data_IF_341955542566
#
_entry.id   IF_341955542566
#
_cell.length_a   1.000
_cell.length_b   1.000
_cell.length_c   1.000
_cell.angle_alpha   90.00
_cell.angle_beta   90.00
_cell.angle_gamma   90.00
#
_symmetry.space_group_name_H-M   'P 1'
#
loop_
_entity.id
_entity.type
_entity.pdbx_description
1 polymer ?
#
# COMPACT_ATOMS: atom_id res chain seq x y z
N UNK A 1 7.52 -2.00 10.58
CA UNK A 1 6.05 -1.91 10.38
C UNK A 1 4.89 -2.80 10.55
N UNK A 2 3.47 -2.09 11.33
CA UNK A 2 2.37 -3.02 11.03
C UNK A 2 1.90 -3.41 9.90
N UNK A 3 1.28 -4.39 10.02
CA UNK A 3 0.30 -4.33 8.74
C UNK A 3 -1.32 -3.79 8.66
N UNK A 4 -1.22 -2.54 7.66
CA UNK A 4 -2.64 -1.75 7.70
C UNK A 4 -3.43 -1.67 6.76
N UNK A 5 -4.73 -1.47 6.94
CA UNK A 5 -5.76 -1.50 5.94
C UNK A 5 -5.13 -0.05 5.01
N UNK A 6 -6.00 -0.59 3.09
CA UNK A 6 -5.63 0.32 2.49
C UNK A 6 -5.90 1.57 3.05
N UNK A 7 -7.39 1.68 3.71
CA UNK A 7 -7.94 2.53 4.11
C UNK A 7 -6.74 3.68 5.30
N UNK A 8 -6.08 2.95 5.63
CA UNK A 8 -5.44 3.60 6.83
C UNK A 8 -3.87 3.95 6.40
N UNK A 9 -3.91 3.15 5.15
CA UNK A 9 -2.82 3.97 4.83
C UNK A 9 -2.79 4.97 3.46
N UNK A 10 -4.11 4.96 3.09
CA UNK A 10 -4.66 6.02 1.99
C UNK A 10 -4.57 7.29 3.25
N UNK A 11 -4.82 7.46 4.17
CA UNK A 11 -4.92 8.40 5.67
C UNK A 11 -4.04 8.57 5.55
N UNK A 12 -2.74 8.23 5.88
CA UNK A 12 -1.56 8.57 6.42
C UNK A 12 -0.88 9.25 4.87
N UNK A 13 -0.93 8.56 4.13
CA UNK A 13 -0.61 9.39 2.76
C UNK A 13 -1.51 10.82 2.37
N UNK A 14 -2.61 10.90 2.78
CA UNK A 14 -2.83 11.87 2.78
C UNK A 14 -4.11 12.00 1.32
N UNK A 15 -4.52 10.70 1.27
CA UNK A 15 -5.42 10.58 -0.21
C UNK A 15 -6.53 10.01 -0.40
N UNK A 16 -7.51 9.75 -1.25
CA UNK A 16 -8.29 8.48 -1.43
C UNK A 16 -7.75 7.01 -1.39
N UNK A 17 -8.55 6.32 -0.88
CA UNK A 17 -8.16 4.84 -0.93
C UNK A 17 -8.18 4.88 -2.69
N UNK A 18 -9.07 5.22 -3.66
CA UNK A 18 -9.13 5.25 -5.10
C UNK A 18 -7.47 5.89 -5.36
N UNK A 19 -7.28 7.03 -5.10
CA UNK A 19 -6.20 6.94 -5.60
C UNK A 19 -4.88 6.29 -5.20
N UNK A 20 -4.97 5.97 -4.08
CA UNK A 20 -3.64 5.02 -3.57
C UNK A 20 -3.58 3.68 -4.33
N UNK A 21 -4.88 2.68 -4.76
CA UNK A 21 -5.21 1.59 -5.48
C UNK A 21 -4.51 2.16 -6.90
N UNK A 22 -4.57 3.04 -7.50
CA UNK A 22 -4.03 3.95 -8.54
C UNK A 22 -2.27 3.78 -8.83
N UNK A 23 -1.97 4.34 -7.24
CA UNK A 23 -0.61 4.30 -7.17
C UNK A 23 0.14 2.54 -7.30
N UNK A 24 -0.99 1.66 -6.74
CA UNK A 24 -0.83 0.45 -6.28
C UNK A 24 -0.90 -0.37 -8.10
N UNK A 25 -1.43 -0.10 -8.52
CA UNK A 25 -1.85 -0.16 -10.49
C UNK A 25 -0.16 -0.34 -11.04
N UNK A 26 0.85 0.70 -10.70
CA UNK A 26 1.89 0.92 -11.31
C UNK A 26 2.57 -0.08 -10.98
N UNK A 27 2.69 -1.03 -9.97
CA UNK A 27 3.80 -1.40 -9.09
C UNK A 27 2.82 -2.79 -8.93
N UNK A 28 1.80 -3.00 -9.91
CA UNK A 28 0.92 -4.48 -9.80
C UNK A 28 1.81 -6.17 -9.96
N UNK A 29 2.58 -5.72 -11.09
CA UNK A 29 3.84 -6.90 -11.08
C UNK A 29 4.89 -7.18 -9.82
N UNK A 30 4.78 -6.26 -9.36
CA UNK A 30 6.07 -5.74 -8.20
C UNK A 30 5.73 -6.40 -6.64
N UNK A 31 4.13 -6.15 -6.92
CA UNK A 31 3.41 -6.41 -5.75
C UNK A 31 3.48 -7.53 -5.55
N UNK A 32 2.61 -8.41 -6.62
CA UNK A 32 1.92 -9.53 -7.05
C UNK A 32 3.48 -10.70 -6.64
N UNK A 33 4.84 -10.18 -6.86
CA UNK A 33 5.55 -11.25 -6.88
C UNK A 33 6.14 -11.63 -5.38
N UNK A 34 6.04 -10.09 -4.64
CA UNK A 34 5.79 -9.90 -2.81
C UNK A 34 4.55 -10.51 -2.39
N UNK A 35 3.63 -11.30 -3.10
CA UNK A 35 2.35 -11.98 -2.00
C UNK A 35 1.30 -11.32 -2.02
N UNK A 36 1.17 -10.09 -2.48
CA UNK A 36 0.07 -9.34 -2.39
C UNK A 36 -1.20 -9.77 -3.18
N UNK A 37 -1.86 -10.20 -2.40
CA UNK A 37 -3.46 -9.95 -2.73
C UNK A 37 -4.46 -9.27 -3.70
N UNK A 38 -4.79 -9.28 -5.00
CA UNK A 38 -5.44 -7.90 -5.93
C UNK A 38 -6.83 -7.41 -4.82
N UNK A 39 -7.19 -8.48 -4.32
CA UNK A 39 -8.33 -8.50 -3.26
C UNK A 39 -8.43 -7.66 -1.84
N UNK A 40 -6.84 -7.92 -1.16
CA UNK A 40 -6.50 -7.92 0.35
C UNK A 40 -6.95 -6.56 0.67
N UNK A 41 -7.70 -6.98 1.81
CA UNK A 41 -8.23 -5.95 2.77
C UNK A 41 -6.89 -4.61 3.18
N UNK A 42 -6.15 -5.91 3.69
CA UNK A 42 -5.23 -4.96 4.75
C UNK A 42 -3.65 -6.62 4.22
N UNK A 43 -2.72 -4.79 4.13
CA UNK A 43 -1.76 -5.11 3.24
C UNK A 43 -0.49 -5.44 4.58
N UNK A 44 0.05 -6.46 4.36
CA UNK A 44 0.88 -6.90 5.29
C UNK A 44 2.00 -6.21 5.11
N UNK A 45 2.86 -5.88 6.71
CA UNK A 45 3.94 -5.35 6.78
C UNK A 45 5.02 -4.98 5.93
N UNK A 46 5.17 -5.87 4.73
CA UNK A 46 6.29 -5.71 3.82
C UNK A 46 5.67 -5.03 3.05
N UNK A 47 4.20 -5.12 2.11
CA UNK A 47 3.82 -4.39 1.02
C UNK A 47 3.85 -3.04 1.80
N UNK A 48 3.53 -2.48 3.13
CA UNK A 48 3.43 -1.30 3.55
C UNK A 48 4.79 -0.59 3.45
N UNK A 49 6.05 -1.31 4.11
CA UNK A 49 6.77 -0.60 3.92
C UNK A 49 7.00 -0.19 2.20
N UNK A 50 7.27 -1.33 1.59
CA UNK A 50 7.55 -1.41 -0.02
C UNK A 50 6.59 0.37 -0.57
N UNK A 51 5.24 -0.04 -0.10
CA UNK A 51 4.36 1.13 -0.66
C UNK A 51 4.95 2.41 0.00
N UNK A 52 5.23 2.77 1.48
CA UNK A 52 5.69 3.85 1.88
C UNK A 52 7.27 4.36 1.26
N UNK A 53 8.44 3.52 1.49
CA UNK A 53 9.10 3.55 0.71
C UNK A 53 9.19 4.08 -0.88
N UNK A 54 8.31 3.87 -1.63
CA UNK A 54 8.18 4.38 -3.11
C UNK A 54 7.45 5.47 -3.37
N UNK A 55 6.30 5.94 -2.35
CA UNK A 55 5.75 7.24 -2.51
C UNK A 55 5.70 8.39 -1.33
N UNK A 56 7.28 7.85 -0.56
CA UNK A 56 7.52 8.52 0.65
C UNK A 56 6.29 9.04 1.70
N UNK A 57 5.60 8.00 1.67
CA UNK A 57 4.05 8.08 2.67
C UNK A 57 5.14 7.87 4.19
N UNK A 58 4.69 9.19 5.22
CA UNK A 58 4.60 8.92 6.52
C UNK A 58 3.88 8.56 6.95
N UNK A 59 4.11 7.09 8.30
CA UNK A 59 3.15 6.42 8.72
C UNK A 59 3.52 6.20 10.21
N UNK A 60 4.51 7.36 10.72
CA UNK A 60 4.83 7.40 12.13
C UNK A 60 4.18 8.48 12.49
#
# INVERSE_FOLDING_TARGET
MKAMSKSELADCAGVTVQTLMNWCRRFDNELSAMGMLPNAKVLPPHIVKFITKKFAIDVE
#
